data_IF_326520031782
#
_entry.id   IF_326520031782
#
_cell.length_a   1.000
_cell.length_b   1.000
_cell.length_c   1.000
_cell.angle_alpha   90.00
_cell.angle_beta   90.00
_cell.angle_gamma   90.00
#
_symmetry.space_group_name_H-M   'P 1'
#
loop_
_entity.id
_entity.type
_entity.pdbx_description
1 polymer ?
#
# COMPACT_ATOMS: atom_id res chain seq x y z
N UNK A 1 25.44 21.66 8.91
CA UNK A 1 25.04 20.79 9.88
C UNK A 1 24.12 20.94 10.87
N UNK A 2 22.88 20.62 10.72
CA UNK A 2 21.48 21.54 11.81
C UNK A 2 21.72 20.39 12.96
N UNK A 3 22.31 21.39 13.95
CA UNK A 3 22.08 20.69 15.47
C UNK A 3 20.87 20.70 15.70
N UNK A 4 20.54 18.95 16.10
CA UNK A 4 19.11 18.56 16.60
C UNK A 4 19.00 19.11 18.40
N UNK A 5 18.06 19.79 17.77
CA UNK A 5 17.46 20.67 19.11
C UNK A 5 16.56 20.26 19.97
N UNK A 6 17.54 19.12 20.84
CA UNK A 6 16.35 18.46 21.97
C UNK A 6 16.06 19.09 23.09
N UNK A 7 15.57 19.80 23.27
CA UNK A 7 14.93 20.67 24.79
C UNK A 7 14.54 19.44 25.76
N UNK A 8 14.79 19.69 27.05
CA UNK A 8 14.36 18.80 27.81
C UNK A 8 13.33 19.48 28.54
N UNK A 9 12.10 18.95 29.01
CA UNK A 9 11.34 19.82 29.48
C UNK A 9 10.27 18.95 29.96
N UNK A 10 9.16 18.92 30.82
CA UNK A 10 8.63 18.20 31.50
C UNK A 10 6.85 18.17 30.74
N UNK A 11 6.87 19.08 29.71
CA UNK A 11 5.56 18.81 28.32
C UNK A 11 6.41 19.18 27.43
N UNK A 12 5.70 18.66 26.09
CA UNK A 12 6.30 18.92 25.04
C UNK A 12 6.09 20.69 24.83
N UNK A 13 7.06 21.32 24.24
CA UNK A 13 6.99 22.65 23.98
C UNK A 13 6.08 22.90 22.78
N UNK A 14 5.80 24.20 22.29
CA UNK A 14 4.70 24.22 21.04
C UNK A 14 4.94 24.51 19.93
N UNK A 15 4.66 23.52 19.32
CA UNK A 15 4.75 22.83 17.93
C UNK A 15 5.81 21.41 18.26
N UNK A 16 5.88 20.59 19.42
CA UNK A 16 6.46 19.37 19.06
C UNK A 16 5.62 18.38 20.28
N UNK A 17 5.51 17.12 19.36
CA UNK A 17 4.41 15.65 20.01
C UNK A 17 5.41 15.43 20.44
N UNK A 18 4.75 14.23 21.47
CA UNK A 18 5.58 13.00 22.02
C UNK A 18 5.58 11.67 21.20
N UNK A 19 4.84 11.65 20.32
CA UNK A 19 4.75 10.79 19.22
C UNK A 19 5.45 10.98 18.23
N UNK A 20 6.65 9.78 17.64
CA UNK A 20 7.69 10.15 16.72
C UNK A 20 7.42 8.97 15.55
N UNK A 21 6.29 8.21 16.03
CA UNK A 21 5.94 6.81 14.59
C UNK A 21 5.72 7.55 13.44
N UNK A 22 5.61 8.67 13.30
CA UNK A 22 5.58 8.99 11.52
C UNK A 22 6.61 8.76 10.79
N UNK A 23 5.98 7.88 9.75
CA UNK A 23 7.22 7.44 8.93
C UNK A 23 7.65 8.76 8.04
N UNK A 24 6.93 10.09 7.57
CA UNK A 24 7.49 10.73 7.14
C UNK A 24 6.87 12.21 7.34
N UNK A 25 7.29 12.88 8.19
CA UNK A 25 7.52 14.15 9.14
C UNK A 25 7.05 15.77 7.78
N UNK A 26 7.65 15.22 6.06
CA UNK A 26 7.72 16.39 5.38
C UNK A 26 5.85 15.77 4.58
N UNK A 27 5.07 15.19 4.68
CA UNK A 27 3.99 14.68 3.98
C UNK A 27 2.82 14.41 4.91
N UNK A 28 2.33 15.19 4.89
CA UNK A 28 0.90 15.31 5.83
C UNK A 28 -0.32 14.21 5.63
N UNK A 29 -0.19 13.77 4.79
CA UNK A 29 -0.93 12.27 4.30
C UNK A 29 -0.50 11.41 4.79
N UNK A 30 0.82 11.23 4.96
CA UNK A 30 1.33 9.94 5.30
C UNK A 30 1.37 10.12 6.68
N UNK A 31 0.79 9.61 8.10
CA UNK A 31 0.63 9.28 9.32
C UNK A 31 0.75 8.16 9.90
N UNK A 32 0.92 8.05 11.04
CA UNK A 32 -0.02 7.05 11.75
C UNK A 32 -1.43 6.28 11.79
N UNK A 33 -2.00 5.44 11.59
CA UNK A 33 -3.66 5.38 10.86
C UNK A 33 -3.90 6.19 9.48
N UNK A 34 -3.49 6.31 9.12
CA UNK A 34 -3.83 7.41 7.71
C UNK A 34 -4.81 6.03 6.84
N UNK A 35 -5.61 6.71 5.87
CA UNK A 35 -5.97 5.58 4.99
C UNK A 35 -5.03 5.17 4.02
N UNK A 36 -5.01 3.86 3.30
CA UNK A 36 -4.11 3.40 2.44
C UNK A 36 -4.88 3.93 1.39
N UNK A 37 -3.74 4.43 0.53
CA UNK A 37 -4.06 4.95 -1.01
C UNK A 37 -3.29 3.75 -1.93
N UNK A 38 -3.50 3.07 -2.91
CA UNK A 38 -3.30 2.50 -4.16
C UNK A 38 -1.93 3.37 -4.66
N UNK A 39 -0.68 3.76 -4.09
CA UNK A 39 0.20 4.79 -4.36
C UNK A 39 1.96 3.83 -4.24
N UNK A 40 2.01 3.17 -3.78
CA UNK A 40 3.40 2.26 -3.49
C UNK A 40 3.99 2.84 -2.30
N UNK A 41 3.29 3.65 -1.12
CA UNK A 41 3.54 4.14 -0.39
C UNK A 41 3.09 3.46 0.80
N UNK A 42 3.78 3.42 2.33
CA UNK A 42 3.23 3.49 3.02
C UNK A 42 2.14 4.23 3.78
N UNK A 43 0.88 4.21 3.66
CA UNK A 43 0.20 5.71 3.90
C UNK A 43 0.01 6.43 5.58
N UNK A 44 -0.29 4.71 5.95
CA UNK A 44 -0.70 4.74 7.55
C UNK A 44 0.76 4.20 8.68
N UNK A 45 1.48 4.32 8.08
CA UNK A 45 2.82 4.19 9.07
C UNK A 45 2.77 2.97 9.84
N UNK A 46 2.18 1.70 9.55
CA UNK A 46 2.08 0.53 9.85
C UNK A 46 3.38 -0.72 9.20
N UNK A 47 4.02 -0.37 8.16
CA UNK A 47 5.42 -1.16 7.94
C UNK A 47 4.70 -2.02 6.58
N UNK A 48 3.64 -1.71 6.36
CA UNK A 48 2.84 -2.62 5.00
C UNK A 48 2.49 -1.27 4.12
N UNK A 49 2.54 -1.80 2.76
CA UNK A 49 2.63 -0.83 1.36
C UNK A 49 1.29 -1.28 0.45
N UNK A 50 0.56 -0.47 0.69
CA UNK A 50 -0.93 -0.80 -0.04
C UNK A 50 -1.80 -1.65 0.30
N UNK A 51 -1.67 -2.17 1.78
CA UNK A 51 -2.18 -3.13 2.11
C UNK A 51 -3.91 -3.02 2.51
N UNK A 52 -4.60 -3.76 2.27
CA UNK A 52 -6.16 -3.27 2.00
C UNK A 52 -6.85 -3.21 1.01
N UNK A 53 -6.08 -2.29 0.53
CA UNK A 53 -6.70 -1.55 -0.68
C UNK A 53 -6.09 -2.48 -2.11
N UNK A 54 -5.29 -3.13 -2.41
CA UNK A 54 -4.82 -4.67 -2.89
C UNK A 54 -5.92 -4.71 -4.20
N UNK A 55 -5.98 -5.76 -5.27
CA UNK A 55 -6.67 -6.31 -5.84
C UNK A 55 -5.84 -7.83 -5.53
N UNK A 56 -6.71 -9.07 -6.44
CA UNK A 56 -6.49 -9.99 -6.92
C UNK A 56 -6.46 -10.36 -8.20
N UNK A 57 -5.39 -10.38 -8.89
CA UNK A 57 -5.85 -10.67 -10.49
C UNK A 57 -5.25 -12.08 -10.86
N UNK A 58 -5.76 -12.76 -11.65
CA UNK A 58 -5.75 -13.96 -12.48
C UNK A 58 -5.06 -13.73 -13.78
N UNK A 59 -3.90 -15.02 -14.02
CA UNK A 59 -3.21 -14.45 -15.59
C UNK A 59 -4.02 -15.44 -16.37
N UNK A 60 -3.74 -14.65 -17.51
CA UNK A 60 -4.49 -14.94 -18.87
C UNK A 60 -3.05 -15.07 -20.16
N UNK A 61 -2.48 -16.58 -20.23
CA UNK A 61 -1.85 -17.08 -20.30
C UNK A 61 -1.76 -17.47 -22.28
N UNK A 62 -3.20 -17.75 -22.09
CA UNK A 62 -3.57 -18.38 -23.65
C UNK A 62 -4.28 -17.34 -24.27
N UNK A 63 -4.48 -16.15 -24.09
CA UNK A 63 -5.20 -14.49 -24.67
C UNK A 63 -6.58 -15.03 -24.98
N UNK A 64 -7.41 -15.43 -23.95
CA UNK A 64 -8.89 -15.66 -24.25
C UNK A 64 -9.60 -14.95 -22.95
N UNK A 65 -9.26 -14.09 -22.73
CA UNK A 65 -9.99 -13.13 -21.61
C UNK A 65 -10.76 -13.59 -20.23
N UNK A 66 -9.77 -15.34 -20.01
CA UNK A 66 -10.23 -15.92 -18.95
C UNK A 66 -8.62 -15.86 -17.69
N UNK A 67 -8.92 -15.95 -16.69
CA UNK A 67 -7.58 -16.05 -15.70
C UNK A 67 -7.38 -17.56 -14.98
N UNK A 68 -6.06 -17.86 -14.67
CA UNK A 68 -5.89 -19.06 -13.89
C UNK A 68 -5.89 -18.66 -12.38
N UNK A 69 -7.00 -19.90 -11.57
CA UNK A 69 -7.03 -19.58 -11.01
C UNK A 69 -5.73 -20.33 -9.62
N UNK A 70 -4.79 -20.24 -10.52
CA UNK A 70 -3.68 -21.25 -9.66
C UNK A 70 -2.46 -20.28 -9.63
N UNK A 71 -3.06 -19.16 -10.58
CA UNK A 71 -1.54 -18.35 -11.11
C UNK A 71 -2.09 -16.70 -10.54
N UNK A 72 -2.00 -16.46 -9.58
CA UNK A 72 -2.65 -15.36 -9.03
C UNK A 72 -1.42 -13.87 -8.58
N UNK A 73 -1.84 -12.62 -8.80
CA UNK A 73 -1.20 -11.93 -8.76
C UNK A 73 -1.93 -10.70 -7.56
N UNK A 74 -1.32 -10.11 -6.42
CA UNK A 74 -2.26 -9.17 -5.52
C UNK A 74 -1.16 -7.76 -6.31
N UNK A 75 -1.97 -6.84 -6.37
CA UNK A 75 -1.56 -5.39 -6.93
C UNK A 75 -2.62 -4.63 -6.77
N UNK A 76 -1.94 -3.32 -7.21
CA UNK A 76 -3.08 -2.13 -7.01
C UNK A 76 -3.83 -2.19 -8.39
N UNK A 77 -3.17 -2.00 -9.37
CA UNK A 77 -3.25 -2.22 -11.07
C UNK A 77 -3.19 -3.71 -11.57
N UNK A 78 -4.21 -3.72 -12.71
CA UNK A 78 -4.24 -5.17 -13.26
C UNK A 78 -2.47 -4.66 -14.27
N UNK A 79 -1.67 -5.61 -14.23
CA UNK A 79 -0.63 -5.93 -15.12
C UNK A 79 -1.31 -6.19 -16.44
N UNK A 80 -0.11 -6.21 -17.37
CA UNK A 80 -0.34 -6.40 -18.74
C UNK A 80 -0.85 -7.84 -18.84
N UNK A 81 -1.74 -8.55 -19.42
CA UNK A 81 -2.25 -9.80 -19.64
C UNK A 81 -3.28 -10.56 -18.19
N UNK A 82 -3.57 -9.54 -17.13
CA UNK A 82 -3.92 -9.92 -16.05
C UNK A 82 -5.41 -9.16 -16.00
N UNK A 83 -6.84 -10.24 -15.42
CA UNK A 83 -7.86 -9.36 -15.65
C UNK A 83 -7.91 -9.79 -13.91
N UNK A 84 -9.29 -8.45 -13.65
CA UNK A 84 -9.94 -8.17 -12.38
C UNK A 84 -10.87 -9.47 -11.90
N UNK A 85 -11.14 -10.11 -10.55
CA UNK A 85 -11.86 -11.48 -9.88
C UNK A 85 -13.47 -11.16 -10.50
N UNK A 86 -13.51 -10.29 -11.36
CA UNK A 86 -15.51 -10.14 -11.83
C UNK A 86 -15.45 -11.21 -12.68
N UNK A 87 -15.07 -11.87 -13.52
CA UNK A 87 -14.82 -13.03 -14.36
C UNK A 87 -14.36 -14.44 -13.64
N UNK A 88 -15.72 -15.34 -13.60
CA UNK A 88 -16.17 -16.71 -13.31
C UNK A 88 -14.73 -17.15 -13.72
N UNK A 89 -13.42 -17.77 -12.98
CA UNK A 89 -13.14 -18.99 -13.48
C UNK A 89 -13.53 -20.32 -14.35
N UNK A 90 -13.01 -20.00 -15.40
CA UNK A 90 -13.15 -21.71 -16.09
C UNK A 90 -11.40 -21.64 -16.65
N UNK A 91 -10.52 -21.79 -15.53
CA UNK A 91 -10.08 -23.08 -15.67
C UNK A 91 -9.81 -23.58 -16.74
N UNK A 92 -8.40 -23.69 -17.63
CA UNK A 92 -7.93 -24.42 -18.55
C UNK A 92 -8.90 -24.62 -19.52
N UNK A 93 -8.38 -24.24 -20.90
CA UNK A 93 -8.73 -25.35 -22.19
C UNK A 93 -8.46 -24.56 -23.02
N UNK A 94 -7.10 -24.22 -23.82
CA UNK A 94 -6.51 -23.83 -25.25
C UNK A 94 -7.24 -23.54 -26.55
#
# INVERSE_FOLDING_TARGET
METPLTTMACSPPSGYVTDNTDCNDNNVPINPGATEICNGLDDDCDGGVDEGVQNTYYADVDNDSYGDAIATLTACSPQADMFPTTQTAMIIML
#
